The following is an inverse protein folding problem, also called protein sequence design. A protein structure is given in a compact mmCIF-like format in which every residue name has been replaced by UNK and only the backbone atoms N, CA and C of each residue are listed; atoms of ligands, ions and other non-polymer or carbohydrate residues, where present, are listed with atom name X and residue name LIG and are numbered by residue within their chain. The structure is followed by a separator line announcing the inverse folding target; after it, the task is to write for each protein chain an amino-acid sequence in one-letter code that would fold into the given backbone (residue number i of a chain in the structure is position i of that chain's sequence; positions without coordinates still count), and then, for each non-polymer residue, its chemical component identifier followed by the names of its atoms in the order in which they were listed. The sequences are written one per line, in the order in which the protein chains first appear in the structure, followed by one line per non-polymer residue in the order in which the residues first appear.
data_IF_380093652809
#
_entry.id   IF_380093652809
#
_cell.length_a   1.000
_cell.length_b   1.000
_cell.length_c   1.000
_cell.angle_alpha   90.00
_cell.angle_beta   90.00
_cell.angle_gamma   90.00
#
_symmetry.space_group_name_H-M   'P 1'
#
loop_
_entity.id
_entity.type
_entity.pdbx_description
1 polymer ?
#
# COMPACT_ATOMS: atom_id res chain seq x y z
N UNK A 1 -14.69 23.09 13.84
CA UNK A 1 -14.20 23.39 12.69
C UNK A 1 -14.50 22.05 11.80
N UNK A 2 -14.63 22.36 10.64
CA UNK A 2 -14.48 20.86 9.81
C UNK A 2 -13.95 20.88 8.56
N UNK A 3 -13.15 19.66 7.87
CA UNK A 3 -12.38 19.92 7.54
C UNK A 3 -12.97 19.91 5.92
N UNK A 4 -12.65 20.48 4.84
CA UNK A 4 -13.18 20.50 3.76
C UNK A 4 -11.74 19.63 2.50
N UNK A 5 -12.19 19.12 1.64
CA UNK A 5 -11.68 18.19 0.69
C UNK A 5 -11.58 18.52 -0.75
N UNK A 6 -10.57 18.79 -1.55
CA UNK A 6 -11.08 18.49 -3.03
C UNK A 6 -10.06 17.46 -3.76
N UNK A 7 -10.11 17.54 -4.69
CA UNK A 7 -9.67 15.98 -5.79
C UNK A 7 -8.10 16.91 -5.95
N UNK A 8 -7.51 16.42 -6.06
CA UNK A 8 -6.17 17.47 -6.80
C UNK A 8 -6.02 16.80 -8.30
N UNK A 9 -6.90 17.43 -9.28
CA UNK A 9 -7.02 17.34 -10.34
C UNK A 9 -5.70 17.17 -11.59
N UNK A 10 -4.43 17.40 -10.83
CA UNK A 10 -3.19 17.74 -11.88
C UNK A 10 -2.76 16.24 -11.06
N UNK A 11 -2.70 15.73 -10.19
CA UNK A 11 -1.81 14.61 -9.54
C UNK A 11 -1.58 13.33 -9.94
N UNK A 12 -2.96 13.08 -11.47
CA UNK A 12 -2.57 12.01 -12.14
C UNK A 12 -1.25 11.74 -12.63
N UNK A 13 -0.92 13.10 -13.35
CA UNK A 13 0.30 13.58 -14.12
C UNK A 13 1.62 13.68 -13.48
N UNK A 14 0.98 14.04 -12.12
CA UNK A 14 2.62 14.40 -11.02
C UNK A 14 3.47 12.84 -9.78
N UNK A 15 1.94 12.09 -10.06
CA UNK A 15 2.43 10.64 -9.76
C UNK A 15 3.54 10.09 -10.36
N UNK A 16 3.95 9.78 -9.79
CA UNK A 16 5.17 8.32 -10.43
C UNK A 16 4.27 7.11 -10.77
N UNK A 17 3.71 6.62 -9.66
CA UNK A 17 2.53 5.49 -9.80
C UNK A 17 2.03 5.40 -10.81
N UNK A 18 1.23 6.42 -11.85
CA UNK A 18 0.74 6.39 -13.03
C UNK A 18 1.82 6.67 -14.61
N UNK A 19 2.91 6.56 -14.08
CA UNK A 19 3.98 6.36 -15.02
C UNK A 19 3.98 5.48 -15.81
N UNK A 20 4.20 5.49 -17.18
CA UNK A 20 4.06 4.28 -18.36
C UNK A 20 4.70 2.62 -17.69
N UNK A 21 5.68 3.09 -17.50
CA UNK A 21 7.07 2.52 -16.48
C UNK A 21 5.98 1.10 -15.61
N UNK A 22 5.57 2.28 -14.64
CA UNK A 22 5.02 1.53 -13.21
C UNK A 22 3.69 0.80 -13.68
N UNK A 23 2.96 1.54 -14.58
CA UNK A 23 1.58 1.01 -15.11
C UNK A 23 1.50 -0.78 -15.67
N UNK A 24 2.74 -0.55 -16.38
CA UNK A 24 3.33 -1.54 -17.17
C UNK A 24 3.56 -3.21 -15.96
N UNK A 25 4.55 -2.52 -14.96
CA UNK A 25 4.55 -3.80 -14.01
C UNK A 25 3.37 -4.08 -13.19
N UNK A 26 2.43 -3.38 -12.93
CA UNK A 26 1.28 -3.43 -12.30
C UNK A 26 0.08 -4.26 -12.94
N UNK A 27 0.19 -3.85 -14.57
CA UNK A 27 -0.75 -4.96 -15.44
C UNK A 27 0.39 -5.91 -15.38
N UNK A 28 1.48 -6.22 -15.50
CA UNK A 28 2.44 -7.65 -15.13
C UNK A 28 2.05 -8.36 -13.67
N UNK A 29 1.78 -7.52 -13.08
CA UNK A 29 1.60 -8.27 -11.77
C UNK A 29 0.43 -8.11 -11.06
N UNK A 30 -0.78 -8.02 -12.25
CA UNK A 30 -2.28 -8.23 -11.96
C UNK A 30 -2.88 -7.07 -10.86
N UNK A 31 -2.23 -5.58 -10.62
CA UNK A 31 -2.78 -4.93 -9.95
C UNK A 31 -3.03 -3.71 -10.80
N UNK A 32 -3.00 -3.61 -11.69
CA UNK A 32 -3.45 -2.45 -12.37
C UNK A 32 -5.10 -2.09 -12.33
N UNK A 33 -5.57 -2.74 -12.53
CA UNK A 33 -7.51 -2.91 -12.68
C UNK A 33 -8.03 -2.94 -11.43
N UNK A 34 -6.94 -3.32 -10.59
CA UNK A 34 -7.69 -3.18 -8.45
C UNK A 34 -6.99 -2.36 -7.73
N UNK A 35 -6.16 -1.30 -8.23
CA UNK A 35 -5.52 -0.68 -7.23
C UNK A 35 -5.27 0.75 -8.02
N UNK A 36 -5.34 1.90 -7.57
CA UNK A 36 -5.00 3.68 -8.15
C UNK A 36 -4.93 3.66 -6.45
N UNK A 37 -3.76 5.21 -6.72
CA UNK A 37 -3.42 5.97 -5.99
C UNK A 37 -4.39 7.27 -6.61
N UNK A 38 -5.36 8.06 -5.40
CA UNK A 38 -5.73 9.28 -5.68
C UNK A 38 -5.52 10.51 -4.43
N UNK A 39 -4.98 11.59 -5.26
CA UNK A 39 -4.27 12.63 -4.13
C UNK A 39 -5.78 14.05 -3.85
N UNK A 40 -5.87 14.08 -2.75
CA UNK A 40 -7.02 15.17 -2.25
C UNK A 40 -6.25 16.50 -1.36
N UNK A 41 -6.97 17.48 -1.48
CA UNK A 41 -6.05 18.99 -0.67
C UNK A 41 -6.83 19.10 0.18
N UNK A 42 -6.65 19.55 1.33
CA UNK A 42 -7.45 20.43 2.18
C UNK A 42 -6.80 21.74 2.87
N UNK A 43 -7.06 22.39 3.58
CA UNK A 43 -7.18 23.45 4.33
C UNK A 43 -6.59 23.72 5.60
N UNK A 44 -7.34 23.18 6.21
CA UNK A 44 -7.69 23.52 7.74
C UNK A 44 -6.15 23.00 8.09
N UNK A 45 -6.30 23.28 9.62
CA UNK A 45 -5.13 22.59 10.44
C UNK A 45 -5.39 21.64 10.97
N UNK A 46 -4.12 20.03 11.08
CA UNK A 46 -4.23 18.78 11.29
C UNK A 46 -3.79 18.55 12.51
N UNK A 47 -4.15 18.48 13.50
CA UNK A 47 -3.24 17.71 14.52
C UNK A 47 -3.52 16.22 15.20
N UNK A 48 -2.36 15.52 14.57
CA UNK A 48 -2.01 13.88 14.45
C UNK A 48 -2.48 13.47 15.71
N UNK A 49 -2.70 14.24 16.93
CA UNK A 49 -3.14 13.27 18.50
C UNK A 49 -4.41 13.61 18.85
N UNK A 50 -5.04 14.64 18.15
CA UNK A 50 -6.83 15.17 18.26
C UNK A 50 -7.81 14.31 17.32
N UNK A 51 -7.62 14.81 16.12
CA UNK A 51 -8.12 14.97 14.72
C UNK A 51 -8.32 14.01 13.86
N UNK A 52 -7.45 12.44 14.21
CA UNK A 52 -7.43 11.57 13.39
C UNK A 52 -8.93 10.79 12.93
N UNK A 53 -9.59 10.12 14.17
CA UNK A 53 -10.74 9.78 13.77
C UNK A 53 -11.54 10.88 12.74
N UNK A 54 -11.73 11.97 13.80
CA UNK A 54 -12.81 12.86 12.84
C UNK A 54 -12.02 13.17 11.38
N UNK A 55 -11.22 13.48 11.15
CA UNK A 55 -10.81 13.49 10.39
C UNK A 55 -10.81 12.90 8.82
N UNK A 56 -10.55 11.05 9.48
CA UNK A 56 -10.87 10.03 8.45
C UNK A 56 -12.76 10.06 8.24
N UNK A 57 -13.35 9.96 9.53
CA UNK A 57 -15.05 10.22 9.11
C UNK A 57 -15.26 11.37 8.45
N UNK A 58 -14.66 12.99 8.31
CA UNK A 58 -15.23 13.84 7.36
C UNK A 58 -14.79 13.31 5.77
N UNK A 59 -13.73 13.02 6.04
CA UNK A 59 -12.89 12.61 4.66
C UNK A 59 -13.62 11.32 3.96
N UNK A 60 -14.55 10.49 4.38
CA UNK A 60 -14.95 9.29 3.56
C UNK A 60 -16.52 9.91 3.87
N UNK A 61 -17.39 11.05 3.79
CA UNK A 61 -18.02 11.51 3.88
C UNK A 61 -18.38 12.38 3.06
N UNK A 62 -17.33 13.26 2.97
CA UNK A 62 -17.31 14.28 1.78
C UNK A 62 -17.83 14.28 0.43
N UNK A 63 -18.49 15.11 -0.31
CA UNK A 63 -18.70 15.05 -1.45
C UNK A 63 -17.74 14.63 -2.28
N UNK A 64 -16.90 15.79 -2.35
CA UNK A 64 -15.83 15.50 -3.24
C UNK A 64 -14.78 14.43 -3.37
N UNK A 65 -14.42 14.04 -2.24
CA UNK A 65 -14.00 12.81 -1.79
C UNK A 65 -15.07 11.40 -2.08
N UNK A 66 -16.58 11.57 -2.12
CA UNK A 66 -16.85 10.38 -2.44
C UNK A 66 -16.96 10.18 -4.24
N UNK A 67 -16.95 10.95 -4.65
CA UNK A 67 -17.09 11.53 -6.70
C UNK A 67 -15.64 10.18 -6.77
N UNK A 68 -15.17 10.67 -6.62
CA UNK A 68 -13.78 9.95 -6.79
C UNK A 68 -13.19 8.28 -5.80
N UNK A 69 -13.59 8.27 -4.71
CA UNK A 69 -13.01 7.28 -3.80
C UNK A 69 -14.22 5.97 -4.45
N UNK A 70 -13.79 5.12 -5.23
CA UNK A 70 -14.34 3.90 -5.60
C UNK A 70 -13.73 2.84 -5.06
N UNK A 71 -14.86 1.74 -4.90
CA UNK A 71 -14.27 0.63 -4.49
C UNK A 71 -14.43 -0.72 -5.20
N UNK A 72 -14.04 -1.69 -5.05
CA UNK A 72 -14.21 -2.92 -6.10
C UNK A 72 -15.35 -4.03 -5.54
N UNK A 73 -16.21 -3.96 -6.62
CA UNK A 73 -17.35 -4.74 -6.46
C UNK A 73 -16.63 -6.51 -6.41
N UNK A 74 -17.53 -7.29 -6.13
CA UNK A 74 -17.95 -8.60 -6.39
C UNK A 74 -18.10 -9.01 -7.99
N UNK A 75 -18.23 -8.34 -8.72
CA UNK A 75 -18.37 -8.01 -9.98
C UNK A 75 -17.20 -7.85 -11.21
N UNK A 76 -15.93 -7.21 -10.25
CA UNK A 76 -14.83 -6.81 -10.68
C UNK A 76 -14.80 -5.54 -11.59
N UNK A 77 -15.89 -4.44 -10.90
CA UNK A 77 -16.20 -3.22 -11.51
C UNK A 77 -16.17 -2.62 -10.49
N UNK A 78 -15.66 -0.91 -10.77
CA UNK A 78 -15.49 0.30 -9.54
C UNK A 78 -16.76 0.80 -9.21
N UNK A 79 -17.26 0.56 -8.37
CA UNK A 79 -18.64 0.96 -7.67
C UNK A 79 -18.68 2.29 -6.20
N UNK A 80 -19.18 3.24 -6.89
CA UNK A 80 -19.62 4.46 -5.20
C UNK A 80 -19.88 3.83 -4.13
N UNK A 81 -19.09 4.46 -2.94
CA UNK A 81 -19.29 4.35 -1.80
C UNK A 81 -20.41 4.85 -1.12
N UNK A 82 -21.75 3.81 -1.20
CA UNK A 82 -22.95 4.52 -1.00
C UNK A 82 -23.06 4.89 0.26
N UNK A 83 -24.11 5.40 0.97
CA UNK A 83 -24.91 5.93 2.35
C UNK A 83 -23.58 6.70 3.36
N UNK A 84 -24.53 7.00 4.21
CA UNK A 84 -23.48 7.56 4.73
C UNK A 84 -22.69 7.26 5.57
N UNK A 85 -20.86 7.14 5.78
CA UNK A 85 -20.36 6.49 7.13
C UNK A 85 -20.34 6.54 8.17
N UNK A 86 -20.97 6.30 9.27
CA UNK A 86 -21.13 5.90 10.55
C UNK A 86 -19.81 6.46 11.27
N UNK A 87 -18.89 5.70 10.77
CA UNK A 87 -17.99 5.41 11.82
C UNK A 87 -16.61 4.46 10.81
N UNK A 88 -15.40 4.98 11.26
CA UNK A 88 -14.06 4.41 10.56
C UNK A 88 -13.45 3.47 11.56
N UNK A 89 -13.12 2.19 11.02
CA UNK A 89 -12.01 1.73 12.19
C UNK A 89 -10.57 1.74 11.20
N UNK A 90 -9.61 2.07 11.77
CA UNK A 90 -8.41 2.11 11.21
C UNK A 90 -7.27 1.41 12.30
N UNK A 91 -5.89 1.62 11.40
CA UNK A 91 -4.52 1.39 12.49
C UNK A 91 -3.79 2.41 12.06
N UNK A 92 -3.00 2.69 12.88
CA UNK A 92 -1.50 3.72 12.78
C UNK A 92 -1.19 3.30 12.02
N UNK A 93 -0.15 3.57 10.99
CA UNK A 93 0.52 2.78 10.05
C UNK A 93 2.39 3.53 10.80
N UNK A 94 3.06 2.58 11.02
CA UNK A 94 4.81 3.22 11.18
C UNK A 94 5.31 3.27 9.84
N UNK A 95 5.57 4.84 10.03
CA UNK A 95 6.52 5.27 8.69
C UNK A 95 7.51 6.33 8.79
N UNK A 96 8.59 4.94 9.88
CA UNK A 96 9.66 5.18 9.98
C UNK A 96 11.08 5.63 9.60
N UNK A 97 11.02 4.43 8.22
CA UNK A 97 11.96 4.00 6.85
C UNK A 97 12.24 5.50 6.51
N UNK A 98 13.42 5.63 6.17
CA UNK A 98 13.78 6.88 4.49
C UNK A 98 14.19 5.98 3.91
N UNK A 99 15.54 4.76 3.80
CA UNK A 99 15.78 4.13 3.06
C UNK A 99 15.87 2.86 3.01
N UNK A 100 16.26 2.44 1.80
CA UNK A 100 16.20 1.18 1.04
C UNK A 100 17.19 -0.23 2.10
N UNK A 101 18.54 0.30 2.76
CA UNK A 101 19.13 -0.88 3.16
C UNK A 101 18.14 -1.26 4.02
N UNK A 102 16.48 -0.93 4.88
CA UNK A 102 16.38 -1.28 5.58
C UNK A 102 16.26 -3.14 4.99
N UNK A 103 15.92 -3.30 3.51
CA UNK A 103 16.23 -4.70 3.08
C UNK A 103 17.35 -5.08 2.51
N UNK A 104 18.58 -5.07 3.18
CA UNK A 104 19.85 -5.49 3.18
C UNK A 104 19.97 -6.72 3.59
N UNK A 105 19.01 -7.20 4.66
CA UNK A 105 18.72 -8.37 5.14
C UNK A 105 18.51 -9.70 4.44
N UNK A 106 17.74 -9.57 3.46
CA UNK A 106 17.27 -10.27 2.15
C UNK A 106 18.29 -10.96 1.90
N UNK A 107 19.33 -9.87 1.60
CA UNK A 107 20.77 -10.41 0.44
C UNK A 107 21.45 -10.94 1.83
N UNK A 108 21.71 -10.52 3.01
CA UNK A 108 22.03 -11.09 4.67
C UNK A 108 22.18 -12.82 4.86
N UNK A 109 20.36 -12.64 4.37
CA UNK A 109 19.64 -14.09 4.69
C UNK A 109 19.78 -15.54 3.68
N UNK A 110 20.81 -14.24 2.78
CA UNK A 110 20.80 -15.23 1.13
C UNK A 110 19.62 -15.62 0.53
N UNK A 111 17.97 -14.97 0.52
CA UNK A 111 17.11 -14.73 -0.24
C UNK A 111 16.52 -14.31 -1.48
N UNK A 112 18.09 -13.03 -1.71
CA UNK A 112 18.43 -12.37 -2.56
C UNK A 112 20.02 -12.83 -2.63
N UNK A 113 20.35 -13.04 -4.04
CA UNK A 113 21.72 -13.10 -4.13
C UNK A 113 22.22 -11.67 -4.48
N UNK A 114 23.56 -11.65 -3.63
CA UNK A 114 24.08 -10.28 -3.70
C UNK A 114 24.55 -9.63 -4.91
N UNK A 115 25.35 -10.34 -5.74
CA UNK A 115 25.71 -10.18 -6.84
C UNK A 115 24.52 -9.84 -8.26
N UNK A 116 24.05 -10.45 -8.00
CA UNK A 116 23.05 -10.13 -9.52
C UNK A 116 21.50 -9.64 -8.96
N UNK A 117 21.34 -9.38 -8.00
CA UNK A 117 19.91 -9.14 -7.33
C UNK A 117 18.41 -10.18 -7.20
N UNK A 118 19.51 -11.37 -7.97
CA UNK A 118 18.54 -12.67 -8.18
C UNK A 118 17.81 -13.64 -7.14
N UNK A 119 16.15 -13.34 -6.86
CA UNK A 119 15.53 -13.96 -6.35
C UNK A 119 15.79 -15.17 -6.06
N UNK A 120 16.03 -15.76 -5.02
CA UNK A 120 15.96 -17.93 -4.37
C UNK A 120 15.18 -18.27 -4.75
N UNK A 121 14.60 -19.24 -5.78
CA UNK A 121 13.27 -20.27 -6.12
C UNK A 121 13.62 -21.40 -4.92
N UNK A 122 12.50 -21.69 -4.69
CA UNK A 122 12.11 -23.15 -3.39
C UNK A 122 11.64 -23.80 -4.26
N UNK A 123 11.35 -24.55 -3.81
CA UNK A 123 9.87 -26.26 -4.21
C UNK A 123 8.63 -25.56 -3.89
N UNK A 124 7.86 -25.43 -5.15
CA UNK A 124 6.51 -25.19 -4.51
C UNK A 124 5.86 -25.12 -3.59
N UNK A 125 5.36 -24.44 -2.63
CA UNK A 125 4.52 -24.80 -1.61
C UNK A 125 2.61 -24.00 -2.06
N UNK A 126 1.59 -24.02 -1.73
CA UNK A 126 0.42 -24.19 -1.82
C UNK A 126 0.06 -23.81 -0.77
N UNK A 127 -0.22 -22.06 -0.38
CA UNK A 127 -0.68 -21.61 0.84
C UNK A 127 -2.51 -21.84 -0.09
N UNK A 128 -3.09 -22.55 0.59
CA UNK A 128 -4.62 -22.62 1.21
C UNK A 128 -4.87 -21.28 1.48
N UNK A 129 -6.21 -20.47 1.07
CA UNK A 129 -6.61 -19.34 1.88
C UNK A 129 -8.07 -19.71 1.54
N UNK A 130 -8.60 -19.21 2.86
CA UNK A 130 -10.33 -19.47 2.91
C UNK A 130 -10.83 -19.30 1.66
N UNK A 131 -11.36 -20.45 0.55
CA UNK A 131 -12.21 -20.21 0.05
C UNK A 131 -11.98 -19.72 -1.24
N UNK A 132 -10.67 -19.57 -1.45
CA UNK A 132 -9.58 -18.92 -2.81
C UNK A 132 -9.16 -19.92 -3.57
N UNK A 133 -8.44 -20.10 -4.63
CA UNK A 133 -7.44 -20.56 -5.54
C UNK A 133 -5.96 -20.26 -4.22
N UNK A 134 -5.51 -21.75 -3.86
CA UNK A 134 -4.47 -21.82 -3.50
C UNK A 134 -3.48 -20.90 -4.19
N UNK A 135 -2.74 -20.17 -3.15
CA UNK A 135 -1.39 -19.07 -3.52
C UNK A 135 -0.59 -20.33 -3.98
N UNK A 136 0.42 -20.29 -4.84
CA UNK A 136 1.63 -20.63 -5.65
C UNK A 136 2.69 -20.60 -4.96
N UNK A 137 3.74 -20.17 -3.96
CA UNK A 137 4.97 -19.77 -4.11
C UNK A 137 5.73 -20.81 -4.32
N UNK A 138 6.86 -20.22 -4.89
CA UNK A 138 7.68 -21.03 -6.05
C UNK A 138 9.31 -20.01 -5.40
N UNK A 139 9.15 -18.89 -4.62
CA UNK A 139 10.60 -18.41 -3.99
C UNK A 139 10.63 -18.08 -2.91
N UNK A 140 12.05 -17.95 -2.09
CA UNK A 140 12.24 -17.52 -0.58
C UNK A 140 11.50 -16.05 -0.59
N UNK A 141 11.55 -15.39 -1.60
CA UNK A 141 10.72 -13.75 -1.30
C UNK A 141 9.56 -14.07 -0.36
N UNK A 142 8.43 -14.45 -1.42
CA UNK A 142 7.26 -14.86 -0.92
C UNK A 142 7.34 -15.62 -0.01
N UNK A 143 7.64 -16.85 0.13
CA UNK A 143 7.66 -17.76 1.11
C UNK A 143 8.27 -16.93 2.68
N UNK A 144 8.77 -15.79 3.01
CA UNK A 144 9.19 -14.93 3.69
C UNK A 144 8.21 -13.70 4.12
N UNK A 145 7.43 -13.79 2.69
CA UNK A 145 6.30 -12.49 2.61
C UNK A 145 5.10 -13.50 3.65
N UNK A 146 4.72 -14.41 3.56
CA UNK A 146 3.65 -14.78 3.42
C UNK A 146 3.53 -16.17 4.64
N UNK A 147 4.77 -16.67 4.66
CA UNK A 147 4.72 -18.04 5.75
C UNK A 147 5.25 -17.87 6.80
N UNK A 148 4.50 -17.64 8.07
CA UNK A 148 4.68 -17.11 9.63
C UNK A 148 5.63 -18.14 10.05
N UNK A 149 5.36 -19.43 9.51
CA UNK A 149 6.50 -20.79 9.91
C UNK A 149 8.03 -20.57 9.27
N UNK A 150 8.06 -19.73 8.14
CA UNK A 150 9.32 -19.74 7.52
C UNK A 150 10.37 -19.74 8.46
N UNK A 151 11.81 -20.42 7.90
CA UNK A 151 12.60 -19.84 8.30
C UNK A 151 13.67 -18.21 8.23
N UNK A 152 13.14 -18.19 7.76
CA UNK A 152 13.73 -16.41 7.27
C UNK A 152 12.85 -15.39 7.93
N UNK A 153 11.04 -16.21 8.49
CA UNK A 153 10.18 -15.12 8.29
C UNK A 153 11.10 -13.66 9.86
N UNK A 154 11.83 -14.36 10.55
CA UNK A 154 11.95 -13.48 11.27
C UNK A 154 13.23 -12.68 11.52
N UNK A 155 13.73 -12.73 9.97
CA UNK A 155 15.23 -11.89 9.83
C UNK A 155 14.20 -9.89 9.50
N UNK A 156 12.48 -9.79 9.52
CA UNK A 156 12.24 -8.97 9.40
C UNK A 156 11.12 -9.12 11.02
N UNK A 157 11.54 -8.16 12.59
CA UNK A 157 10.78 -8.20 13.22
C UNK A 157 8.65 -8.66 13.03
N UNK A 158 8.50 -8.07 13.93
CA UNK A 158 6.88 -7.69 13.99
C UNK A 158 7.04 -6.25 13.70
N UNK A 159 7.62 -5.71 13.80
CA UNK A 159 7.58 -3.90 13.71
C UNK A 159 8.05 -3.34 12.68
N UNK A 160 9.22 -4.20 12.43
CA UNK A 160 9.57 -4.26 11.02
C UNK A 160 8.49 -4.34 9.48
N UNK A 161 7.65 -5.72 9.87
CA UNK A 161 6.53 -6.04 9.02
C UNK A 161 5.60 -5.28 9.25
N UNK A 162 5.24 -4.30 9.97
CA UNK A 162 4.26 -3.14 10.46
C UNK A 162 4.77 -1.84 9.79
N UNK A 163 5.84 -2.05 9.66
CA UNK A 163 6.71 -0.37 8.45
C UNK A 163 5.76 -0.46 7.20
N UNK A 164 5.46 0.87 6.98
CA UNK A 164 4.62 1.16 5.69
C UNK A 164 5.32 1.04 4.63
N UNK A 165 6.63 1.36 4.55
CA UNK A 165 8.02 0.95 3.36
C UNK A 165 7.56 -0.69 3.34
N UNK A 166 7.89 -1.81 4.30
CA UNK A 166 7.39 -3.09 4.08
C UNK A 166 6.30 -3.71 3.45
N UNK A 167 5.37 -2.83 3.96
CA UNK A 167 3.97 -2.87 3.66
C UNK A 167 3.46 -2.56 1.96
N UNK A 168 3.99 -1.56 1.77
CA UNK A 168 4.18 -1.54 0.13
C UNK A 168 4.42 -2.31 -0.40
N UNK A 169 6.34 -2.83 -0.17
CA UNK A 169 6.93 -3.94 -0.79
C UNK A 169 6.42 -4.53 -0.94
N UNK A 170 5.64 -5.51 0.18
CA UNK A 170 4.85 -6.48 0.36
C UNK A 170 4.07 -6.83 -0.74
N UNK A 171 3.57 -6.21 -0.83
CA UNK A 171 1.94 -5.56 -2.06
C UNK A 171 2.13 -6.07 -3.02
N UNK A 172 3.39 -5.02 -3.60
CA UNK A 172 3.61 -5.31 -4.86
C UNK A 172 4.67 -6.93 -5.39
N UNK A 173 5.13 -7.16 -4.49
CA UNK A 173 5.83 -8.65 -4.48
C UNK A 173 4.71 -9.70 -4.81
N UNK A 174 3.49 -9.49 -3.76
CA UNK A 174 2.46 -10.67 -4.12
C UNK A 174 1.70 -10.12 -4.96
N UNK A 175 1.38 -8.87 -5.46
CA UNK A 175 0.48 -8.79 -6.95
C UNK A 175 -0.75 -9.13 -6.89
N UNK A 176 -1.20 -9.19 -7.97
CA UNK A 176 -3.08 -9.50 -8.24
C UNK A 176 -2.83 -10.94 -9.04
N UNK A 177 -3.90 -10.86 -10.07
CA UNK A 177 -4.47 -11.71 -10.91
C UNK A 177 -3.25 -13.19 -11.89
N UNK A 178 -2.76 -11.70 -12.62
CA UNK A 178 -1.66 -12.04 -13.16
C UNK A 178 -0.28 -12.80 -13.15
N UNK A 179 -0.02 -12.29 -11.81
CA UNK A 179 0.94 -13.23 -11.26
C UNK A 179 2.10 -13.94 -11.70
N UNK A 180 2.50 -12.74 -12.80
CA UNK A 180 4.21 -12.56 -13.31
C UNK A 180 4.59 -12.09 -12.69
N UNK A 181 5.46 -13.05 -11.30
CA UNK A 181 6.26 -12.16 -10.45
C UNK A 181 8.13 -12.11 -10.95
N UNK A 182 8.46 -11.30 -10.78
CA UNK A 182 9.96 -10.61 -11.21
C UNK A 182 11.06 -11.78 -10.69
N UNK A 183 12.46 -12.19 -11.26
CA UNK A 183 13.17 -12.77 -11.26
C UNK A 183 14.25 -12.42 -9.90
N UNK A 184 13.69 -10.66 -9.97
CA UNK A 184 14.83 -9.78 -9.57
C UNK A 184 14.49 -8.92 -8.67
N UNK A 185 15.29 -8.54 -7.35
CA UNK A 185 14.21 -8.07 -6.55
C UNK A 185 14.28 -6.44 -7.01
N UNK A 186 15.20 -6.04 -7.40
CA UNK A 186 15.44 -4.65 -8.40
C UNK A 186 14.75 -3.64 -8.92
N UNK A 187 13.53 -4.85 -9.34
CA UNK A 187 12.22 -4.32 -10.35
C UNK A 187 11.02 -3.87 -9.13
N UNK A 188 11.38 -4.59 -8.05
CA UNK A 188 10.14 -4.27 -7.02
C UNK A 188 10.66 -3.09 -6.02
N UNK A 189 12.07 -2.74 -6.24
CA UNK A 189 12.82 -1.94 -5.11
C UNK A 189 12.55 -0.54 -5.95
N UNK A 190 12.70 -0.46 -7.27
CA UNK A 190 12.45 0.66 -8.20
C UNK A 190 11.21 1.01 -7.70
N UNK A 191 9.75 0.39 -8.40
CA UNK A 191 8.70 0.88 -7.76
C UNK A 191 8.03 0.90 -6.67
N UNK A 192 8.92 0.20 -5.50
CA UNK A 192 8.94 0.87 -4.32
C UNK A 192 8.95 2.09 -4.02
N UNK A 193 10.36 2.44 -4.35
CA UNK A 193 10.60 3.52 -4.16
C UNK A 193 10.16 4.78 -4.72
N UNK A 194 9.36 4.51 -6.24
CA UNK A 194 8.21 5.44 -6.63
C UNK A 194 7.32 5.59 -5.77
N UNK A 195 6.80 4.67 -5.48
CA UNK A 195 5.27 5.00 -5.06
C UNK A 195 5.87 5.37 -3.20
N UNK A 196 6.87 5.05 -2.67
CA UNK A 196 7.07 5.39 -1.38
C UNK A 196 7.46 7.23 -1.25
N UNK A 197 7.85 7.81 -2.37
CA UNK A 197 8.07 8.99 -2.62
C UNK A 197 6.83 9.62 -2.99
N UNK A 198 6.31 9.35 -3.85
CA UNK A 198 4.41 9.87 -4.23
C UNK A 198 3.47 10.06 -2.63
N UNK A 199 3.56 8.89 -1.82
CA UNK A 199 2.44 8.73 -0.84
C UNK A 199 3.49 9.99 0.70
N UNK A 200 4.53 9.71 0.41
CA UNK A 200 5.68 10.39 2.03
C UNK A 200 6.32 11.22 1.59
N UNK A 201 6.24 12.19 2.17
CA UNK A 201 6.81 13.32 2.62
C UNK A 201 8.00 13.62 3.25
N UNK A 202 8.75 14.26 2.92
CA UNK A 202 10.25 14.34 3.87
C UNK A 202 10.62 15.41 3.90
N UNK A 203 11.24 15.81 5.08
CA UNK A 203 12.27 17.68 5.15
C UNK A 203 13.54 17.00 5.56
N UNK A 204 13.76 18.38 4.97
CA UNK A 204 15.52 17.89 5.78
C UNK A 204 15.51 19.07 7.12
N UNK A 205 15.74 17.81 7.97
CA UNK A 205 16.18 18.76 9.61
C UNK A 205 17.41 19.62 9.63
N UNK A 206 17.46 21.49 9.82
CA UNK A 206 18.27 22.37 9.45
C UNK A 206 19.51 22.28 10.01
N UNK A 207 19.08 21.42 11.37
CA UNK A 207 20.74 20.95 11.56
C UNK A 207 21.39 19.85 11.45
N UNK A 208 21.30 18.93 11.23
CA UNK A 208 21.79 17.92 11.07
C UNK A 208 21.47 17.55 9.55
N UNK A 209 21.09 18.01 8.62
CA UNK A 209 20.69 17.22 7.39
C UNK A 209 19.90 16.02 7.15
N UNK A 210 19.39 15.58 8.33
CA UNK A 210 18.89 14.39 8.21
C UNK A 210 17.18 14.70 7.62
N UNK A 211 16.67 13.81 7.20
CA UNK A 211 15.47 13.56 6.58
C UNK A 211 14.35 12.90 7.81
N UNK A 212 13.62 13.86 8.11
CA UNK A 212 12.34 13.14 9.16
C UNK A 212 11.26 13.46 8.07
N UNK A 213 10.46 12.06 8.27
CA UNK A 213 8.71 11.79 7.75
C UNK A 213 7.99 12.76 8.44
N UNK A 214 6.70 13.14 7.92
CA UNK A 214 5.91 14.47 8.00
C UNK A 214 4.59 13.56 8.03
N UNK A 215 4.43 12.55 7.32
CA UNK A 215 3.39 12.27 6.40
C UNK A 215 3.02 11.37 7.86
N UNK A 216 1.53 11.20 8.15
CA UNK A 216 0.76 9.77 9.03
C UNK A 216 0.22 8.82 8.26
N UNK A 217 0.16 7.49 8.35
CA UNK A 217 -0.61 6.96 7.38
C UNK A 217 -1.38 5.97 8.11
N UNK A 218 -2.35 5.80 7.85
CA UNK A 218 -3.65 5.09 8.46
C UNK A 218 -3.96 3.73 7.18
N UNK A 219 -4.07 2.85 7.72
CA UNK A 219 -4.35 1.66 7.18
C UNK A 219 -6.05 1.51 7.48
N UNK A 220 -6.86 1.63 7.10
CA UNK A 220 -8.61 1.47 6.75
C UNK A 220 -9.20 0.01 6.78
N UNK A 221 -9.43 -0.30 8.00
CA UNK A 221 -9.77 -2.01 8.18
C UNK A 221 -11.16 -1.95 7.59
N UNK A 222 -12.00 -0.94 7.97
CA UNK A 222 -13.41 -1.09 7.68
C UNK A 222 -14.26 0.25 7.71
N UNK A 223 -15.05 0.37 6.71
CA UNK A 223 -16.19 1.82 7.19
C UNK A 223 -17.22 0.91 7.37
N UNK A 224 -17.97 1.88 8.52
CA UNK A 224 -19.02 1.08 9.05
C UNK A 224 -20.30 1.78 7.88
N UNK A 225 -21.56 0.59 7.55
CA UNK A 225 -22.61 1.19 6.47
C UNK A 225 -21.38 0.67 5.14
N UNK A 226 -20.72 0.41 4.80
CA UNK A 226 -19.85 0.16 3.50
C UNK A 226 -19.34 -0.86 3.74
N UNK A 227 -18.75 -2.33 2.27
CA UNK A 227 -17.91 -3.17 2.07
C UNK A 227 -16.99 -2.68 1.85
N UNK A 228 -15.72 -2.46 2.32
CA UNK A 228 -14.69 -1.68 1.48
C UNK A 228 -13.98 -2.84 0.67
N UNK A 229 -14.00 -3.95 0.94
CA UNK A 229 -13.37 -4.76 -0.22
C UNK A 229 -14.47 -6.07 -0.64
N UNK A 230 -14.59 -6.43 -1.91
CA UNK A 230 -15.46 -7.72 -1.94
C UNK A 230 -15.03 -9.05 -1.52
N UNK A 231 -14.08 -9.31 -1.02
CA UNK A 231 -13.49 -10.66 -0.30
C UNK A 231 -12.54 -10.22 0.50
N UNK A 232 -12.52 -11.27 1.18
CA UNK A 232 -10.99 -11.49 2.66
C UNK A 232 -9.92 -12.27 1.24
N UNK A 233 -8.75 -11.21 1.18
CA UNK A 233 -7.85 -11.65 0.48
C UNK A 233 -6.84 -10.79 1.09
N UNK A 234 -5.27 -11.62 1.73
CA UNK A 234 -4.06 -10.92 1.79
C UNK A 234 -3.43 -9.72 1.52
N UNK A 235 -4.12 -9.01 0.07
CA UNK A 235 -3.16 -8.46 -0.47
C UNK A 235 -4.60 -6.71 -0.55
N UNK A 236 -5.62 -7.13 0.25
CA UNK A 236 -6.79 -6.40 0.39
C UNK A 236 -6.20 -5.02 1.60
N UNK A 237 -6.20 -3.74 0.47
CA UNK A 237 -5.79 -2.55 1.28
C UNK A 237 -6.03 -1.03 1.22
N UNK A 238 -6.22 -0.42 1.91
CA UNK A 238 -6.58 1.09 2.00
C UNK A 238 -5.88 1.88 2.84
N UNK A 239 -4.82 2.60 2.18
CA UNK A 239 -3.93 3.17 2.87
C UNK A 239 -4.14 4.44 2.90
N UNK A 240 -4.59 5.57 3.90
CA UNK A 240 -5.07 7.32 3.73
C UNK A 240 -3.45 7.95 4.53
N UNK A 241 -2.62 8.52 3.62
CA UNK A 241 -1.69 9.15 4.01
C UNK A 241 -1.94 10.43 4.05
N UNK A 242 -1.59 11.36 5.54
CA UNK A 242 -1.72 12.59 5.65
C UNK A 242 -0.53 13.42 5.40
N UNK A 243 -0.50 14.24 4.31
CA UNK A 243 0.54 15.19 4.50
C UNK A 243 0.39 16.53 5.11
N UNK A 244 0.35 16.76 6.17
CA UNK A 244 0.36 18.50 6.61
C UNK A 244 1.30 19.51 6.16
N UNK A 245 2.36 18.82 5.39
CA UNK A 245 3.29 20.33 5.10
C UNK A 245 2.71 20.57 3.77
N UNK A 246 2.42 19.54 2.74
CA UNK A 246 1.77 20.07 1.40
C UNK A 246 -0.05 20.15 1.30
N UNK A 247 -0.07 19.60 3.08
CA UNK A 247 -1.54 19.50 2.78
C UNK A 247 -2.50 18.28 1.77
N UNK A 248 -1.63 17.75 1.93
CA UNK A 248 -2.21 16.47 0.88
C UNK A 248 -3.02 15.10 1.84
N UNK A 249 -4.02 14.52 0.65
CA UNK A 249 -4.35 13.46 1.55
C UNK A 249 -4.48 12.41 0.53
N UNK A 250 -3.33 11.38 0.13
CA UNK A 250 -3.09 10.44 -0.39
C UNK A 250 -3.79 8.74 -0.18
N UNK A 251 -4.87 8.77 -1.20
CA UNK A 251 -5.61 7.23 -0.45
C UNK A 251 -4.93 5.77 -2.27
N UNK A 252 -3.78 5.29 -1.13
CA UNK A 252 -4.06 4.07 -1.91
C UNK A 252 -4.80 3.01 -1.86
N UNK A 253 -5.29 2.30 -2.69
CA UNK A 253 -6.63 1.29 -2.66
C UNK A 253 -6.61 0.20 -3.51
N UNK A 254 -6.01 -1.27 -2.60
CA UNK A 254 -6.57 -2.09 -3.87
C UNK A 254 -7.22 -3.39 -3.20
N UNK A 255 -7.85 -3.91 -3.79
CA UNK A 255 -8.77 -4.79 -3.72
C UNK A 255 -8.71 -6.15 -4.37
N UNK A 256 -8.48 -7.14 -4.69
CA UNK A 256 -8.11 -8.12 -4.88
C UNK A 256 -9.74 -9.05 -5.09
N UNK A 257 -9.76 -9.35 -6.39
CA UNK A 257 -10.93 -10.45 -6.82
C UNK A 257 -10.63 -11.92 -6.53
N UNK A 258 -11.48 -12.67 -6.28
CA UNK A 258 -11.49 -13.81 -5.98
C UNK A 258 -11.22 -14.52 -7.92
N UNK A 259 -10.06 -15.05 -7.80
CA UNK A 259 -9.27 -14.89 -8.90
C UNK A 259 -9.65 -16.68 -8.94
N UNK A 260 -10.24 -16.38 -10.12
CA UNK A 260 -11.08 -17.95 -11.09
C UNK A 260 -9.27 -18.39 -11.69
N UNK A 261 -8.60 -18.59 -11.33
CA UNK A 261 -6.97 -19.54 -11.30
C UNK A 261 -7.29 -21.17 -11.65
#
# INVERSE_FOLDING_TARGET
MSFHFEYHTKSPNELEYNSKRVQDLLEKWGMRRHSYIKRFIYEEYFDNEKDEHKFLLEFFNNENVREEFKIQSDQNNWKELKGEIYDVAYEKIPCNMTTLNFFDRLYDAAIVRRDSGAIVKTFPIYLEENNSSPIMITDELRQLLLLANSINYDIFSKNDRNEFMFKIFKSICLGGDICQFEDFVTEYFNILKKIYKDLICVQKRRKTGDLIIKSFVYKINNLKNSNLFPSNHHNNFCYVVIDPVNRWVNVWYHAAYEYLC
#
